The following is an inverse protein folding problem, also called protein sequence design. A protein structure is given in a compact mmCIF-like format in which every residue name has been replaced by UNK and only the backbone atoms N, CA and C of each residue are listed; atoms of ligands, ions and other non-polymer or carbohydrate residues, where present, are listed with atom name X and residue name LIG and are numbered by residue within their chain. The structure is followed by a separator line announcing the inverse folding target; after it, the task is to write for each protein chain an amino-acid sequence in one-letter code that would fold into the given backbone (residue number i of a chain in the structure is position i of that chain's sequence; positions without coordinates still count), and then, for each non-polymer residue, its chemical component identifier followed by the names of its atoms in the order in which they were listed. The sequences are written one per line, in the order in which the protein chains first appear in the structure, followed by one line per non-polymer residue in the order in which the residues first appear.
data_IF_258161732765
#
_entry.id   IF_258161732765
#
_cell.length_a   1.000
_cell.length_b   1.000
_cell.length_c   1.000
_cell.angle_alpha   90.00
_cell.angle_beta   90.00
_cell.angle_gamma   90.00
#
_symmetry.space_group_name_H-M   'P 1'
#
loop_
_entity.id
_entity.type
_entity.pdbx_description
1 polymer ?
#
# COMPACT_ATOMS: atom_id res chain seq x y z
N UNK A 1 -51.67 -34.24 43.72
CA UNK A 1 -50.45 -33.17 43.79
C UNK A 1 -49.55 -34.16 42.67
N UNK A 2 -49.19 -33.36 41.77
CA UNK A 2 -48.53 -34.10 40.45
C UNK A 2 -48.02 -32.61 39.92
N UNK A 3 -46.49 -32.41 40.26
CA UNK A 3 -45.72 -31.59 40.05
C UNK A 3 -45.13 -31.90 38.59
N UNK A 4 -45.15 -30.66 37.94
CA UNK A 4 -44.72 -31.06 36.26
C UNK A 4 -43.40 -30.02 36.70
N UNK A 5 -42.27 -30.28 36.29
CA UNK A 5 -40.88 -30.16 36.17
C UNK A 5 -40.47 -29.55 34.79
N UNK A 6 -40.36 -28.06 34.78
CA UNK A 6 -40.14 -27.74 33.73
C UNK A 6 -38.39 -27.85 33.16
N UNK A 7 -38.10 -28.62 32.72
CA UNK A 7 -36.32 -28.82 32.46
C UNK A 7 -36.24 -27.78 31.01
N UNK A 8 -35.46 -26.52 31.21
CA UNK A 8 -34.92 -25.38 30.60
C UNK A 8 -33.61 -26.05 30.40
N UNK A 9 -33.40 -26.25 28.79
CA UNK A 9 -32.02 -26.90 28.32
C UNK A 9 -31.25 -25.48 28.30
N UNK A 10 -30.87 -24.55 28.96
CA UNK A 10 -29.63 -23.60 28.27
C UNK A 10 -28.38 -24.32 27.84
N UNK A 11 -28.78 -24.02 26.40
CA UNK A 11 -27.51 -24.40 25.60
C UNK A 11 -26.41 -22.95 26.02
N UNK A 12 -25.58 -23.27 26.60
CA UNK A 12 -24.63 -22.30 26.13
C UNK A 12 -23.74 -22.99 24.94
N UNK A 13 -23.87 -21.80 24.27
CA UNK A 13 -23.27 -22.01 22.78
C UNK A 13 -21.89 -21.19 23.33
N UNK A 14 -20.36 -21.99 23.82
CA UNK A 14 -19.48 -21.06 23.55
C UNK A 14 -18.78 -20.49 22.92
N UNK A 15 -18.88 -19.09 22.25
CA UNK A 15 -18.38 -18.70 21.71
C UNK A 15 -17.24 -18.71 21.17
N UNK A 16 -16.31 -19.73 20.39
CA UNK A 16 -14.96 -19.70 20.12
C UNK A 16 -14.40 -18.34 19.59
N UNK A 17 -13.79 -17.64 20.65
CA UNK A 17 -12.96 -16.41 19.96
C UNK A 17 -11.86 -16.90 18.82
N UNK A 18 -12.08 -17.54 17.72
CA UNK A 18 -11.18 -17.51 16.60
C UNK A 18 -10.01 -16.04 17.15
N UNK A 19 -8.81 -16.67 17.78
CA UNK A 19 -7.97 -15.26 17.87
C UNK A 19 -6.92 -15.72 16.66
N UNK A 20 -7.64 -14.28 15.69
CA UNK A 20 -6.50 -14.12 15.03
C UNK A 20 -5.43 -13.29 14.85
N UNK A 21 -4.22 -14.15 14.49
CA UNK A 21 -3.29 -13.20 14.21
C UNK A 21 -3.07 -12.11 13.42
N UNK A 22 -3.57 -11.09 13.78
CA UNK A 22 -3.50 -9.58 13.51
C UNK A 22 -1.97 -9.37 13.06
N UNK A 23 -1.56 -8.97 12.16
CA UNK A 23 -0.14 -9.12 11.98
C UNK A 23 0.01 -7.00 12.28
N UNK A 24 0.17 -7.03 13.29
CA UNK A 24 0.49 -5.97 14.41
C UNK A 24 1.50 -4.60 13.03
N UNK A 25 0.88 -3.72 12.80
CA UNK A 25 1.83 -2.59 11.74
C UNK A 25 2.62 -2.37 12.21
N UNK A 26 3.17 -2.03 13.26
CA UNK A 26 4.08 -1.92 14.58
C UNK A 26 5.55 -2.72 13.51
N UNK A 27 5.46 -3.76 13.89
CA UNK A 27 5.97 -4.62 12.71
C UNK A 27 6.60 -4.70 11.00
N UNK A 28 5.35 -3.56 10.25
CA UNK A 28 6.36 -3.36 9.36
C UNK A 28 6.91 -2.46 9.24
N UNK A 29 8.47 -2.23 8.42
CA UNK A 29 9.45 -1.97 8.05
C UNK A 29 9.91 -1.62 6.85
N UNK A 30 10.42 -0.74 6.21
CA UNK A 30 11.36 -0.14 5.35
C UNK A 30 10.60 -0.33 3.82
N UNK A 31 9.40 0.22 4.28
CA UNK A 31 8.48 0.63 3.07
C UNK A 31 8.86 1.63 1.90
N UNK A 32 9.00 1.02 0.77
CA UNK A 32 9.75 1.67 0.25
C UNK A 32 9.31 1.13 -1.28
N UNK A 33 9.63 2.58 -2.42
CA UNK A 33 9.31 2.34 -3.78
C UNK A 33 10.83 2.24 -4.12
N UNK A 34 11.17 1.63 -5.32
CA UNK A 34 12.13 1.38 -5.96
C UNK A 34 11.58 1.76 -7.75
N UNK A 35 12.01 2.21 -8.35
CA UNK A 35 12.15 2.27 -10.15
C UNK A 35 12.78 1.53 -10.83
N UNK A 36 12.90 0.87 -11.57
CA UNK A 36 13.31 -0.68 -12.06
C UNK A 36 14.79 0.01 -12.66
N UNK A 37 15.22 1.11 -13.48
CA UNK A 37 16.38 1.71 -13.58
C UNK A 37 17.03 2.61 -12.91
N UNK A 38 16.69 2.86 -11.25
CA UNK A 38 16.91 3.07 -10.91
C UNK A 38 17.62 2.62 -9.38
N UNK A 39 18.79 2.73 -8.87
CA UNK A 39 19.01 2.16 -7.65
C UNK A 39 18.24 3.43 -6.27
N UNK A 40 17.24 4.08 -6.58
CA UNK A 40 17.11 4.91 -5.81
C UNK A 40 15.62 4.58 -4.35
N UNK A 41 15.45 4.30 -3.87
CA UNK A 41 14.19 3.85 -2.33
C UNK A 41 13.43 5.19 -2.39
N UNK A 42 12.90 5.29 -2.55
CA UNK A 42 11.61 6.26 -2.33
C UNK A 42 10.67 6.29 -1.53
N UNK A 43 9.66 6.87 -0.16
CA UNK A 43 8.81 6.66 0.56
C UNK A 43 7.51 7.35 -0.99
N UNK A 44 7.62 7.57 -1.53
CA UNK A 44 6.41 7.88 -2.96
C UNK A 44 7.05 7.47 -3.98
N UNK A 45 6.32 7.13 -5.07
CA UNK A 45 6.68 6.46 -6.84
C UNK A 45 5.69 7.40 -7.39
N UNK A 46 6.68 7.92 -7.85
CA UNK A 46 5.94 9.49 -9.24
C UNK A 46 7.05 9.40 -10.16
N UNK A 47 5.41 8.68 -11.50
CA UNK A 47 6.44 8.36 -12.56
C UNK A 47 5.20 8.01 -13.65
N UNK A 48 5.41 7.32 -14.82
CA UNK A 48 4.39 7.67 -15.83
C UNK A 48 3.78 6.35 -16.12
N UNK A 49 2.65 6.07 -16.66
CA UNK A 49 1.78 5.22 -16.78
C UNK A 49 2.46 3.93 -17.01
N UNK A 50 3.58 3.81 -17.84
CA UNK A 50 4.08 3.06 -18.41
C UNK A 50 5.55 2.59 -17.80
N UNK A 51 5.87 3.14 -16.44
CA UNK A 51 6.85 3.20 -15.60
C UNK A 51 7.16 2.06 -14.75
N UNK A 52 7.96 0.93 -14.92
CA UNK A 52 7.86 -0.16 -13.92
C UNK A 52 8.54 0.42 -12.85
N UNK A 53 7.65 -0.41 -11.70
CA UNK A 53 8.30 0.14 -10.35
C UNK A 53 7.99 -0.96 -9.47
N UNK A 54 8.49 -1.01 -8.32
CA UNK A 54 8.77 -1.89 -7.08
C UNK A 54 8.18 -1.10 -5.99
N UNK A 55 7.36 -2.34 -5.16
CA UNK A 55 7.19 -1.73 -3.79
C UNK A 55 8.09 -2.87 -2.78
N UNK A 56 8.46 -2.82 -2.02
CA UNK A 56 9.35 -3.22 -1.11
C UNK A 56 8.95 -2.81 0.41
N UNK A 57 9.02 -3.98 1.10
CA UNK A 57 8.33 -3.68 2.47
C UNK A 57 9.22 -4.71 3.67
N UNK A 58 9.37 -5.15 4.92
CA UNK A 58 9.93 -6.26 5.26
C UNK A 58 8.77 -6.07 6.60
N UNK A 59 8.48 -7.08 7.37
CA UNK A 59 7.85 -7.65 7.91
C UNK A 59 8.84 -8.53 9.26
N UNK A 60 8.89 -7.82 10.58
CA UNK A 60 9.70 -8.35 11.64
C UNK A 60 8.86 -9.39 12.50
N UNK A 61 9.30 -10.50 11.75
CA UNK A 61 8.39 -11.64 12.06
C UNK A 61 9.24 -13.06 11.79
N UNK A 62 8.95 -14.19 12.17
CA UNK A 62 9.92 -15.17 12.01
C UNK A 62 8.68 -16.19 11.08
N UNK A 63 7.74 -15.59 11.25
CA UNK A 63 6.85 -16.14 9.97
C UNK A 63 6.11 -16.17 8.70
N UNK A 64 5.85 -16.66 8.07
CA UNK A 64 5.40 -16.31 6.58
C UNK A 64 4.19 -16.10 6.90
N UNK A 65 3.71 -14.68 6.00
CA UNK A 65 2.42 -13.88 6.08
C UNK A 65 1.53 -14.02 4.61
N UNK A 66 0.37 -14.82 4.58
CA UNK A 66 -0.34 -14.97 2.99
C UNK A 66 -1.00 -13.12 3.19
N UNK A 67 0.38 -12.71 2.42
CA UNK A 67 -0.79 -10.89 2.12
C UNK A 67 -0.89 -10.65 1.28
N UNK A 68 -2.00 -9.94 0.77
CA UNK A 68 -2.48 -9.39 -0.74
C UNK A 68 -2.69 -7.79 -0.75
N UNK A 69 -2.35 -7.35 -1.87
CA UNK A 69 -2.65 -6.12 -2.45
C UNK A 69 -3.86 -5.24 -3.22
N UNK A 70 -4.30 -4.14 -2.41
CA UNK A 70 -5.49 -3.53 -3.55
C UNK A 70 -4.91 -2.25 -3.72
N UNK A 71 -5.36 -1.91 -5.04
CA UNK A 71 -5.73 -0.35 -5.05
C UNK A 71 -6.77 0.34 -5.76
N UNK A 72 -6.38 1.80 -5.11
CA UNK A 72 -7.48 2.39 -5.17
C UNK A 72 -7.40 3.61 -5.75
N UNK A 73 -8.04 3.92 -6.92
CA UNK A 73 -8.06 5.00 -7.35
C UNK A 73 -8.32 6.38 -6.88
N UNK A 74 -7.60 7.31 -6.64
CA UNK A 74 -8.01 8.82 -6.13
C UNK A 74 -8.45 9.92 -6.33
N UNK A 75 -9.03 11.11 -6.22
CA UNK A 75 -9.04 12.03 -6.78
C UNK A 75 -8.03 13.05 -6.20
N UNK A 76 -7.75 14.06 -6.18
CA UNK A 76 -6.78 15.49 -6.08
C UNK A 76 -6.50 15.63 -4.22
N UNK A 77 -7.64 15.37 -3.83
CA UNK A 77 -7.81 15.54 -2.36
C UNK A 77 -7.31 14.48 -1.74
N UNK A 78 -7.22 13.06 -2.43
CA UNK A 78 -7.26 11.73 -1.81
C UNK A 78 -8.12 11.02 -1.68
N UNK A 79 -9.48 11.30 -2.37
CA UNK A 79 -10.24 10.62 -1.87
C UNK A 79 -11.11 9.68 -2.80
N UNK A 80 -11.52 8.61 -2.33
CA UNK A 80 -11.49 7.41 -3.32
C UNK A 80 -12.22 8.03 -4.86
N UNK A 81 -11.63 7.89 -5.78
CA UNK A 81 -12.65 8.19 -6.72
C UNK A 81 -13.97 7.80 -7.52
N UNK A 82 -14.83 7.84 -7.77
CA UNK A 82 -16.37 7.21 -8.71
C UNK A 82 -16.05 5.99 -9.69
N UNK A 83 -14.48 5.87 -9.86
CA UNK A 83 -14.11 5.40 -10.93
C UNK A 83 -14.52 4.00 -10.30
N UNK A 84 -15.08 3.05 -11.25
CA UNK A 84 -15.15 1.21 -11.24
C UNK A 84 -13.85 0.87 -11.42
N UNK A 85 -13.00 -0.15 -11.13
CA UNK A 85 -11.74 -0.62 -11.17
C UNK A 85 -11.43 -1.43 -12.36
N UNK A 86 -12.36 -1.65 -13.32
CA UNK A 86 -12.00 -1.79 -14.51
C UNK A 86 -12.05 -0.96 -15.60
N UNK A 87 -12.27 0.82 -15.22
CA UNK A 87 -11.62 1.39 -15.80
C UNK A 87 -10.22 2.21 -15.66
N UNK A 88 -9.71 1.71 -14.13
CA UNK A 88 -8.40 2.18 -14.18
C UNK A 88 -7.15 0.76 -13.75
N UNK A 89 -7.96 -0.32 -14.10
CA UNK A 89 -6.75 -1.11 -14.28
C UNK A 89 -7.37 -2.02 -15.17
N UNK A 90 -6.69 -3.00 -15.47
CA UNK A 90 -6.30 -4.07 -16.55
C UNK A 90 -5.74 -5.36 -15.72
N UNK A 91 -6.82 -6.20 -15.48
CA UNK A 91 -6.38 -7.39 -14.56
C UNK A 91 -7.68 -7.33 -13.11
N UNK A 92 -6.68 -8.15 -11.83
CA UNK A 92 -7.28 -8.16 -11.02
C UNK A 92 -6.57 -7.90 -9.91
N UNK A 93 -6.72 -6.90 -8.97
CA UNK A 93 -6.55 -6.50 -7.64
C UNK A 93 -6.77 -7.62 -6.23
N UNK A 94 -6.51 -7.59 -4.85
CA UNK A 94 -6.81 -8.61 -3.91
C UNK A 94 -5.71 -9.82 -4.70
N UNK A 95 -4.93 -9.56 -5.03
CA UNK A 95 -3.91 -10.60 -5.44
C UNK A 95 -2.66 -10.95 -4.51
N UNK A 96 -2.81 -12.25 -4.08
CA UNK A 96 -1.26 -12.62 -2.96
C UNK A 96 -0.45 -12.22 -3.83
N UNK A 97 0.79 -11.90 -2.40
CA UNK A 97 2.16 -11.73 -2.82
C UNK A 97 2.68 -12.56 -2.49
N UNK A 98 3.27 -13.21 -4.01
CA UNK A 98 4.45 -14.50 -3.86
C UNK A 98 5.71 -14.21 -3.98
N UNK A 99 6.31 -13.00 -4.30
CA UNK A 99 7.38 -12.76 -4.49
C UNK A 99 7.81 -11.96 -3.04
N UNK A 100 8.45 -13.39 -2.15
CA UNK A 100 8.83 -12.69 -0.72
C UNK A 100 9.97 -13.71 -0.18
N UNK A 101 11.29 -13.51 0.69
CA UNK A 101 11.99 -14.05 0.70
C UNK A 101 12.19 -13.76 2.30
N UNK A 102 12.66 -14.53 2.89
CA UNK A 102 13.54 -14.86 4.78
C UNK A 102 14.71 -14.08 4.85
N UNK A 103 15.10 -12.99 6.09
CA UNK A 103 16.35 -13.12 6.51
C UNK A 103 17.38 -14.17 6.52
N UNK A 104 18.22 -13.51 5.54
CA UNK A 104 19.83 -14.66 6.00
C UNK A 104 20.39 -13.95 6.72
N UNK A 105 20.96 -14.95 7.36
CA UNK A 105 21.51 -14.36 9.17
C UNK A 105 22.01 -13.06 9.85
N UNK A 106 20.70 -12.88 9.65
CA UNK A 106 20.90 -11.79 10.57
C UNK A 106 20.06 -12.05 12.14
N UNK A 107 20.37 -10.53 13.15
CA UNK A 107 20.08 -10.31 14.19
C UNK A 107 18.74 -10.74 14.85
N UNK A 108 17.82 -9.68 13.83
CA UNK A 108 16.40 -9.43 13.42
C UNK A 108 16.37 -10.21 12.61
N UNK A 109 15.24 -11.13 12.50
CA UNK A 109 14.56 -12.24 11.73
C UNK A 109 13.63 -11.10 10.97
N UNK A 110 13.39 -11.11 9.66
CA UNK A 110 12.31 -10.44 9.09
C UNK A 110 11.88 -11.19 7.56
N UNK A 111 11.00 -10.98 6.98
CA UNK A 111 10.77 -11.69 6.02
C UNK A 111 10.94 -10.03 4.79
N UNK A 112 11.06 -10.15 4.06
CA UNK A 112 11.12 -8.87 2.78
C UNK A 112 10.20 -9.63 1.75
N UNK A 113 9.12 -8.83 1.11
CA UNK A 113 8.13 -8.95 0.58
C UNK A 113 8.58 -7.94 -0.74
N UNK A 114 8.14 -8.17 -2.01
CA UNK A 114 8.86 -7.26 -3.24
C UNK A 114 7.47 -7.49 -4.23
N UNK A 115 6.88 -6.18 -4.30
CA UNK A 115 5.96 -6.46 -5.37
C UNK A 115 5.84 -5.26 -6.93
N UNK A 116 6.57 -5.92 -8.17
CA UNK A 116 6.67 -4.73 -8.78
C UNK A 116 5.39 -4.93 -9.91
N UNK A 117 5.10 -3.61 -10.47
CA UNK A 117 4.16 -3.09 -11.41
C UNK A 117 4.49 -2.11 -12.50
N UNK A 118 3.65 -3.06 -13.48
CA UNK A 118 2.93 -3.69 -14.39
C UNK A 118 3.36 -5.18 -13.79
N UNK A 119 2.46 -6.26 -13.10
CA UNK A 119 2.72 -7.96 -13.17
C UNK A 119 1.58 -8.14 -14.36
N UNK A 120 1.57 -9.78 -14.36
CA UNK A 120 0.88 -10.41 -15.03
C UNK A 120 -0.60 -10.36 -14.64
N UNK A 121 -0.66 -10.27 -13.21
CA UNK A 121 -1.97 -9.40 -12.67
C UNK A 121 -2.95 -8.32 -12.81
N UNK A 122 -2.00 -7.09 -12.70
CA UNK A 122 -2.26 -5.86 -12.89
C UNK A 122 -1.36 -4.73 -13.53
N UNK A 123 -2.34 -4.35 -14.17
CA UNK A 123 -1.33 -2.82 -15.13
C UNK A 123 -2.76 -1.87 -14.91
N UNK A 124 -1.84 -0.73 -15.24
CA UNK A 124 -2.73 0.62 -14.90
C UNK A 124 -3.20 1.19 -16.46
N UNK A 125 -4.60 1.56 -16.50
CA UNK A 125 -5.22 2.22 -17.87
C UNK A 125 -5.59 3.80 -17.77
N UNK A 126 -5.35 4.10 -16.71
CA UNK A 126 -5.48 5.39 -16.02
C UNK A 126 -4.56 6.30 -15.75
N UNK A 127 -4.29 7.53 -16.04
CA UNK A 127 -3.31 8.61 -15.03
C UNK A 127 -4.32 8.54 -13.52
N UNK A 128 -3.31 9.28 -13.00
CA UNK A 128 -4.10 10.08 -11.72
C UNK A 128 -2.87 9.58 -10.07
N UNK A 129 -3.75 9.72 -9.10
CA UNK A 129 -3.46 9.46 -7.82
C UNK A 129 -3.55 8.09 -7.16
N UNK A 130 -3.10 7.02 -6.91
CA UNK A 130 -3.29 5.65 -6.25
C UNK A 130 -2.54 5.41 -4.88
N UNK A 131 -3.31 4.44 -4.32
CA UNK A 131 -3.40 4.03 -2.58
C UNK A 131 -3.48 2.69 -3.00
N UNK A 132 -1.89 1.86 -2.99
CA UNK A 132 -1.83 0.73 -2.55
C UNK A 132 -1.80 0.19 -0.95
N UNK A 133 -2.45 -0.88 -0.69
CA UNK A 133 -3.03 -1.18 0.80
C UNK A 133 -2.65 -2.39 0.43
N UNK A 134 -2.01 -2.90 1.46
CA UNK A 134 -1.45 -4.34 1.85
C UNK A 134 -2.45 -4.87 2.99
N UNK A 135 -2.95 -6.31 2.53
CA UNK A 135 -4.13 -6.32 3.17
C UNK A 135 -3.50 -7.97 3.80
N UNK A 136 -4.11 -8.62 4.92
CA UNK A 136 -4.14 -10.45 5.42
C UNK A 136 -4.96 -10.59 4.53
N UNK A 137 -4.77 -12.07 5.12
CA UNK A 137 -5.97 -13.01 4.45
C UNK A 137 -7.47 -12.93 5.16
N UNK A 138 -7.55 -11.81 5.71
CA UNK A 138 -8.92 -11.76 6.55
C UNK A 138 -9.36 -10.60 5.37
N UNK A 139 -8.66 -9.86 5.29
CA UNK A 139 -8.90 -8.63 4.37
C UNK A 139 -8.43 -7.18 5.16
N UNK A 140 -8.14 -7.39 6.50
CA UNK A 140 -7.77 -6.40 7.56
C UNK A 140 -6.47 -5.39 6.61
N UNK A 141 -6.24 -4.14 6.73
CA UNK A 141 -5.21 -3.91 6.48
C UNK A 141 -4.06 -3.10 7.40
N UNK A 142 -2.95 -4.23 6.95
CA UNK A 142 -1.79 -3.90 7.53
C UNK A 142 -1.02 -2.70 7.62
N UNK A 143 -1.19 -1.50 6.40
CA UNK A 143 -0.70 -0.56 5.40
C UNK A 143 -1.02 -0.11 4.35
N UNK A 144 -1.09 1.01 4.05
CA UNK A 144 -1.17 1.75 2.60
C UNK A 144 0.10 3.06 2.35
N UNK A 145 0.17 2.84 0.86
CA UNK A 145 1.31 3.92 0.40
C UNK A 145 0.38 4.60 -0.38
N UNK A 146 0.67 6.10 -0.93
CA UNK A 146 0.22 6.99 -1.60
C UNK A 146 1.25 6.63 -3.25
N UNK A 147 0.78 6.85 -4.66
CA UNK A 147 1.80 7.04 -5.43
C UNK A 147 1.07 7.32 -6.48
N UNK A 148 1.98 7.99 -7.55
CA UNK A 148 1.08 8.73 -8.33
C UNK A 148 1.82 8.22 -10.04
N UNK A 149 0.76 8.24 -11.00
CA UNK A 149 0.68 7.93 -12.30
C UNK A 149 0.57 8.77 -13.53
N UNK A 150 1.15 9.05 -13.91
CA UNK A 150 1.26 10.80 -14.96
C UNK A 150 1.45 10.21 -16.57
N UNK A 151 0.57 11.00 -17.34
CA UNK A 151 0.92 11.32 -18.71
C UNK A 151 1.88 12.34 -19.06
N UNK A 152 2.51 11.97 -20.16
CA UNK A 152 3.42 13.34 -20.58
C UNK A 152 2.59 13.98 -21.37
N UNK A 153 1.37 14.46 -21.19
CA UNK A 153 0.85 15.43 -22.88
C UNK A 153 1.27 17.14 -22.37
N UNK A 154 2.16 17.66 -20.91
CA UNK A 154 2.19 19.07 -21.02
C UNK A 154 3.73 18.87 -20.70
N UNK A 155 4.56 19.65 -20.88
CA UNK A 155 6.21 19.46 -20.33
C UNK A 155 5.84 21.13 -19.65
N UNK A 156 6.35 21.27 -17.90
CA UNK A 156 6.30 21.76 -16.90
C UNK A 156 7.35 22.33 -16.99
N UNK A 157 7.64 23.36 -16.97
CA UNK A 157 9.12 23.72 -16.64
C UNK A 157 8.94 24.63 -15.39
N UNK A 158 10.03 24.19 -14.72
CA UNK A 158 10.51 24.16 -13.04
C UNK A 158 11.35 25.44 -12.92
N UNK A 159 11.63 26.26 -12.49
CA UNK A 159 12.91 27.34 -12.07
C UNK A 159 12.68 27.41 -10.25
N UNK A 160 13.18 27.21 -9.63
CA UNK A 160 13.85 27.13 -8.37
C UNK A 160 14.53 28.53 -8.21
N UNK A 161 14.07 29.75 -7.32
CA UNK A 161 14.88 30.36 -6.98
C UNK A 161 14.66 31.08 -5.91
N UNK A 162 15.25 32.17 -4.76
CA UNK A 162 15.31 32.50 -3.94
C UNK A 162 13.91 33.37 -3.54
N UNK A 163 13.94 33.62 -2.23
CA UNK A 163 12.76 33.90 -1.75
C UNK A 163 13.18 35.90 -2.37
N UNK A 164 12.29 36.78 -2.63
CA UNK A 164 12.38 38.10 -3.19
C UNK A 164 12.60 39.04 -2.14
N UNK A 165 11.20 38.55 -0.86
CA UNK A 165 11.76 38.83 0.60
C UNK A 165 13.19 38.88 1.58
N UNK A 166 13.49 39.77 1.69
CA UNK A 166 14.46 40.17 2.23
C UNK A 166 14.80 39.10 3.50
N UNK A 167 13.70 39.24 4.38
CA UNK A 167 13.51 38.62 5.96
C UNK A 167 14.03 37.05 5.71
N UNK A 168 13.46 36.71 4.48
CA UNK A 168 13.37 35.06 4.18
C UNK A 168 14.79 35.05 3.11
N UNK A 169 15.48 35.32 2.40
CA UNK A 169 16.26 34.80 1.67
C UNK A 169 17.13 34.15 1.81
N UNK A 170 17.41 33.87 2.99
CA UNK A 170 18.04 32.73 2.91
C UNK A 170 17.73 31.25 3.72
N UNK A 171 16.30 31.81 3.87
CA UNK A 171 15.50 30.52 4.50
C UNK A 171 14.62 29.89 3.47
N UNK A 172 14.00 30.11 2.75
CA UNK A 172 13.12 30.17 1.70
C UNK A 172 12.98 30.25 0.02
N UNK A 173 12.51 29.18 -0.15
CA UNK A 173 12.83 29.12 -1.63
C UNK A 173 11.34 29.37 -2.88
N UNK A 174 11.42 29.88 -3.56
CA UNK A 174 10.18 29.86 -4.81
C UNK A 174 10.23 28.75 -5.94
N UNK A 175 9.16 28.20 -6.23
CA UNK A 175 9.00 27.49 -6.82
C UNK A 175 8.26 28.02 -7.98
N UNK A 176 8.99 28.05 -9.48
CA UNK A 176 8.00 28.81 -10.61
C UNK A 176 7.85 27.61 -11.83
N UNK A 177 6.52 28.53 -12.00
CA UNK A 177 6.14 27.02 -13.32
C UNK A 177 5.84 27.61 -14.48
N UNK A 178 6.12 26.82 -15.27
CA UNK A 178 6.00 27.80 -16.67
C UNK A 178 5.15 27.14 -17.77
#
# INVERSE_FOLDING_TARGET
MKKRFVLLSALFLSFKFIFSQSINPDNVKSISFQKQNENKFSNIFVGTINEKFSLSFDILSGLEHDLYYVIEHCDFDWEKSQLIKSEYIQGFDDVKIDNYSSSFNTYQIYTNYNISFPNSNTSFKKSGNYIIKIVDEYGDEIFRRKFILYENLVTVQTEIKRSREIEFINEKQVVNLK
#
